data_IF_358897595733
#
_entry.id   IF_358897595733
#
_cell.length_a   1.000
_cell.length_b   1.000
_cell.length_c   1.000
_cell.angle_alpha   90.00
_cell.angle_beta   90.00
_cell.angle_gamma   90.00
#
_symmetry.space_group_name_H-M   'P 1'
#
loop_
_entity.id
_entity.type
_entity.pdbx_description
1 polymer ?
#
# COMPACT_ATOMS: atom_id res chain seq x y z
N UNK A 1 -6.23 -14.38 3.08
CA UNK A 1 -6.19 -13.73 2.15
C UNK A 1 -6.86 -12.67 1.67
N UNK A 2 -7.44 -11.73 1.27
CA UNK A 2 -8.06 -10.67 0.95
C UNK A 2 -8.73 -10.67 -0.53
N UNK A 3 -9.16 -10.99 -1.01
CA UNK A 3 -10.32 -11.00 -2.82
C UNK A 3 -9.56 -9.76 -2.98
N UNK A 4 -8.59 -9.72 -3.84
CA UNK A 4 -8.18 -8.57 -4.43
C UNK A 4 -9.41 -8.09 -5.68
N UNK A 5 -10.03 -7.03 -5.80
CA UNK A 5 -10.37 -6.48 -6.65
C UNK A 5 -10.27 -5.93 -8.08
N UNK A 6 -10.53 -6.69 -8.91
CA UNK A 6 -9.66 -6.96 -10.38
C UNK A 6 -9.58 -5.34 -10.98
N UNK A 7 -10.73 -4.79 -10.65
CA UNK A 7 -10.50 -3.43 -10.81
C UNK A 7 -9.49 -2.19 -10.40
N UNK A 8 -9.50 -2.55 -9.20
CA UNK A 8 -8.20 -1.97 -8.60
C UNK A 8 -6.71 -2.18 -9.22
N UNK A 9 -6.56 -3.65 -9.12
CA UNK A 9 -5.50 -4.01 -9.49
C UNK A 9 -4.81 -3.76 -11.16
N UNK A 10 -6.00 -3.58 -12.27
CA UNK A 10 -5.92 -2.83 -13.22
C UNK A 10 -5.33 -1.42 -13.12
N UNK A 11 -6.08 -0.41 -12.17
CA UNK A 11 -6.10 0.79 -12.06
C UNK A 11 -4.36 0.74 -11.19
N UNK A 12 -4.25 -0.15 -10.12
CA UNK A 12 -2.64 0.20 -9.95
C UNK A 12 -1.76 -0.05 -11.21
N UNK A 13 -2.22 -0.73 -12.16
CA UNK A 13 -1.56 -1.74 -13.36
C UNK A 13 -1.10 -0.21 -14.81
N UNK A 14 -1.90 1.05 -13.87
CA UNK A 14 -1.96 2.34 -14.78
C UNK A 14 -1.40 3.00 -14.38
N UNK A 15 -0.73 2.79 -13.10
CA UNK A 15 0.01 3.78 -12.32
C UNK A 15 1.62 4.16 -12.88
N UNK A 16 2.33 5.10 -12.42
CA UNK A 16 3.56 4.88 -12.84
C UNK A 16 4.51 3.26 -11.58
N UNK A 17 5.30 3.23 -12.30
CA UNK A 17 6.04 1.22 -11.82
C UNK A 17 6.36 1.83 -10.37
N UNK A 18 6.72 2.65 -10.16
CA UNK A 18 7.69 3.08 -8.58
C UNK A 18 6.50 2.79 -7.78
N UNK A 19 5.44 3.60 -8.07
CA UNK A 19 4.02 3.71 -7.54
C UNK A 19 3.17 2.40 -7.01
N UNK A 20 3.13 1.79 -7.99
CA UNK A 20 2.34 0.27 -8.03
C UNK A 20 3.12 -0.48 -7.18
N UNK A 21 4.69 -0.62 -7.74
CA UNK A 21 5.43 -1.60 -6.92
C UNK A 21 5.43 -1.33 -5.51
N UNK A 22 5.96 -0.06 -5.05
CA UNK A 22 6.26 0.16 -3.63
C UNK A 22 4.39 0.23 -2.98
N UNK A 23 3.34 0.41 -3.07
CA UNK A 23 2.32 0.55 -2.90
C UNK A 23 2.16 -1.01 -2.40
N UNK A 24 1.90 -1.98 -3.62
CA UNK A 24 1.61 -3.34 -3.35
C UNK A 24 2.70 -4.52 -2.69
N UNK A 25 3.88 -3.94 -2.48
CA UNK A 25 4.73 -4.69 -1.35
C UNK A 25 4.23 -4.42 -0.31
N UNK A 26 3.93 -2.67 -0.09
CA UNK A 26 3.85 -2.47 1.12
C UNK A 26 2.59 -2.97 1.90
N UNK A 27 1.43 -2.21 0.50
CA UNK A 27 -0.15 -3.65 1.42
C UNK A 27 0.07 -4.91 1.61
N UNK A 28 1.09 -5.57 0.90
CA UNK A 28 1.54 -7.43 0.92
C UNK A 28 2.35 -7.15 2.64
N UNK A 29 2.95 -6.64 2.73
CA UNK A 29 3.45 -6.46 4.19
C UNK A 29 2.64 -6.28 5.34
N UNK A 30 2.07 -4.84 5.35
CA UNK A 30 0.53 -5.19 6.22
C UNK A 30 -0.64 -6.40 6.08
N UNK A 31 -0.40 -6.72 5.23
CA UNK A 31 -1.27 -8.23 5.22
C UNK A 31 -0.91 -8.95 6.14
N UNK A 32 0.38 -9.18 5.98
CA UNK A 32 1.20 -9.95 7.15
C UNK A 32 1.47 -10.17 7.96
N UNK A 33 1.50 -8.95 8.72
CA UNK A 33 1.31 -8.08 10.04
C UNK A 33 0.50 -8.93 10.31
N UNK A 34 -1.14 -8.31 9.84
CA UNK A 34 -2.38 -8.59 10.60
C UNK A 34 -2.38 -10.19 10.33
N UNK A 35 -2.62 -11.13 9.90
CA UNK A 35 -2.13 -12.42 9.73
C UNK A 35 -1.49 -13.45 10.53
N UNK A 36 -0.27 -12.38 11.24
CA UNK A 36 0.27 -12.62 12.46
C UNK A 36 -0.47 -12.96 13.47
N UNK A 37 -1.40 -11.61 13.94
CA UNK A 37 -2.07 -11.77 14.84
C UNK A 37 -1.29 -10.87 15.81
N UNK A 38 -0.60 -10.49 15.17
CA UNK A 38 -0.16 -8.90 15.74
C UNK A 38 -0.93 -7.31 16.24
N UNK A 39 -1.62 -7.47 16.94
CA UNK A 39 -2.70 -6.33 17.48
C UNK A 39 -1.28 -5.23 18.07
N UNK A 40 -0.87 -4.85 16.99
CA UNK A 40 0.20 -3.44 17.52
C UNK A 40 -0.21 -2.67 17.15
N UNK A 41 0.58 -1.27 17.62
CA UNK A 41 0.19 -0.04 17.18
C UNK A 41 0.53 0.34 16.14
N UNK A 42 -0.32 0.87 15.59
CA UNK A 42 -0.57 1.55 13.88
C UNK A 42 0.68 1.88 13.43
N UNK A 43 1.22 3.00 14.53
CA UNK A 43 2.50 3.84 14.38
C UNK A 43 3.48 3.04 13.97
N UNK A 44 3.73 1.83 14.55
CA UNK A 44 4.72 0.97 14.80
C UNK A 44 4.76 0.43 13.80
N UNK A 45 3.76 -0.06 13.15
CA UNK A 45 3.39 -0.80 11.87
C UNK A 45 3.70 -0.13 10.75
N UNK A 46 3.13 1.22 10.62
CA UNK A 46 3.50 2.69 9.49
C UNK A 46 4.99 2.28 9.23
N UNK A 47 5.34 2.70 10.47
CA UNK A 47 7.64 2.85 10.57
C UNK A 47 7.86 1.74 10.24
N UNK A 48 7.47 0.86 10.36
CA UNK A 48 8.42 -0.75 10.16
C UNK A 48 8.23 -0.92 8.64
N UNK A 49 6.92 -0.93 8.13
CA UNK A 49 6.57 -1.10 6.96
C UNK A 49 7.08 -0.23 5.71
N UNK A 50 7.36 1.35 6.06
CA UNK A 50 8.05 1.86 5.73
C UNK A 50 9.48 1.44 5.77
N UNK A 51 10.14 1.32 6.51
CA UNK A 51 11.52 1.08 6.85
C UNK A 51 11.65 -0.39 5.67
N UNK A 52 10.67 -1.48 5.83
CA UNK A 52 10.78 -2.23 4.74
C UNK A 52 11.00 -1.73 3.28
N UNK A 53 9.92 -1.12 2.86
CA UNK A 53 9.95 -0.44 1.59
C UNK A 53 11.23 0.46 1.22
N UNK A 54 11.22 1.22 2.25
CA UNK A 54 12.33 2.17 2.06
C UNK A 54 14.01 1.24 1.27
N UNK A 55 14.09 0.18 1.78
CA UNK A 55 15.45 -0.59 1.73
C UNK A 55 15.19 -1.77 0.69
N UNK A 56 14.01 -1.88 0.24
CA UNK A 56 13.66 -2.43 -1.34
C UNK A 56 13.39 -1.50 -2.60
N UNK A 57 13.32 -0.70 -2.36
CA UNK A 57 12.90 0.37 -3.48
C UNK A 57 13.76 1.40 -3.81
N UNK A 58 14.90 1.86 -2.50
CA UNK A 58 15.86 2.56 -2.75
C UNK A 58 15.15 4.06 -2.50
N UNK A 59 13.96 4.26 -1.85
CA UNK A 59 13.42 5.33 -1.13
C UNK A 59 13.65 5.48 0.34
N UNK A 60 13.11 6.86 0.76
CA UNK A 60 13.45 7.31 1.85
C UNK A 60 11.53 6.64 2.57
N UNK A 61 12.18 6.17 3.97
CA UNK A 61 10.90 5.36 4.60
C UNK A 61 9.24 6.67 4.32
N UNK A 62 9.90 7.93 4.34
CA UNK A 62 8.98 8.95 4.49
C UNK A 62 8.31 9.40 3.08
N UNK A 63 8.75 9.28 2.06
CA UNK A 63 9.08 9.04 0.86
C UNK A 63 7.65 7.62 0.19
N UNK A 64 8.04 6.79 0.75
CA UNK A 64 7.19 5.37 0.79
C UNK A 64 5.75 5.58 1.41
N UNK A 65 5.74 6.17 2.65
CA UNK A 65 4.52 6.33 3.03
C UNK A 65 3.98 7.21 2.39
N UNK A 66 4.35 8.47 1.75
CA UNK A 66 3.81 9.50 0.72
C UNK A 66 3.00 8.60 -0.20
N UNK A 67 4.04 7.97 -1.03
CA UNK A 67 3.83 7.36 -2.14
C UNK A 67 2.61 6.19 -1.70
N UNK A 68 2.45 5.46 -0.67
CA UNK A 68 1.37 4.70 -0.49
C UNK A 68 0.09 5.33 0.18
N UNK A 69 0.34 6.39 1.11
CA UNK A 69 -1.26 7.21 1.01
C UNK A 69 -1.50 7.50 -0.35
N UNK A 70 -0.88 8.85 -1.08
CA UNK A 70 -1.30 9.11 -2.38
C UNK A 70 -2.32 7.65 -2.86
N UNK A 71 -1.35 6.54 -3.37
CA UNK A 71 -2.10 5.69 -3.94
C UNK A 71 -3.31 4.91 -3.31
N UNK A 72 -3.20 4.56 -2.14
CA UNK A 72 -4.58 5.04 -1.44
C UNK A 72 -5.81 5.78 -1.25
N UNK A 73 -5.58 7.17 -1.28
CA UNK A 73 -6.33 8.17 -1.50
C UNK A 73 -7.23 8.12 -3.36
N UNK A 74 -6.35 7.40 -4.14
CA UNK A 74 -6.52 7.19 -5.39
C UNK A 74 -7.47 6.30 -5.89
N UNK A 75 -7.20 5.19 -4.80
CA UNK A 75 -7.92 4.12 -5.05
C UNK A 75 -9.64 4.50 -4.54
N UNK A 76 -9.52 5.36 -3.64
CA UNK A 76 -10.80 5.34 -2.66
C UNK A 76 -11.73 6.29 -3.71
N UNK A 77 -10.74 7.47 -4.50
CA UNK A 77 -11.84 7.95 -5.31
C UNK A 77 -12.34 7.05 -6.43
N UNK A 78 -11.52 6.30 -6.96
CA UNK A 78 -11.85 5.41 -8.06
C UNK A 78 -12.85 4.38 -7.65
N UNK A 79 -12.99 3.85 -6.80
CA UNK A 79 -13.81 3.31 -6.38
C UNK A 79 -15.18 3.83 -5.71
N UNK A 80 -15.32 5.43 -5.39
CA UNK A 80 -16.42 6.00 -5.00
C UNK A 80 -17.08 6.48 -6.05
N UNK A 81 -16.73 6.46 -7.23
CA UNK A 81 -16.94 7.24 -9.08
C UNK A 81 -17.47 5.49 -9.18
N UNK A 82 -16.97 4.25 -8.95
CA UNK A 82 -18.01 3.42 -9.22
C UNK A 82 -18.91 2.48 -8.69
N UNK A 83 -19.47 3.37 -7.89
CA UNK A 83 -20.02 2.75 -6.49
C UNK A 83 -21.53 4.16 -6.49
N UNK A 84 -21.02 4.80 -7.68
CA UNK A 84 -22.36 6.09 -7.68
C UNK A 84 -23.40 5.67 -9.34
#
# INVERSE_FOLDING_TARGET
MVERNADVEEFLNSLPEQQSSVFRYMRDEYEALAERGERFDEAKNDEHVEILASKKFDVSPLEAGNIYATVESRINAFEALRSS
#
